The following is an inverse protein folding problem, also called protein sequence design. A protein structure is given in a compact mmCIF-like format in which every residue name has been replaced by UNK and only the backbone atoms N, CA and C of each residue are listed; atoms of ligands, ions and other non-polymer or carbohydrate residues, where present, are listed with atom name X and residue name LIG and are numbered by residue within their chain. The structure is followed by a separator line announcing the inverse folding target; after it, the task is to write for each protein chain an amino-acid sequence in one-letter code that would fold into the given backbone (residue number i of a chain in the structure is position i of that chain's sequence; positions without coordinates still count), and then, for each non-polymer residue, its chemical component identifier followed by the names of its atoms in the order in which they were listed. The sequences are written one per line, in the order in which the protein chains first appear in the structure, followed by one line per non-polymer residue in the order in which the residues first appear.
data_IF_104292983069
#
_entry.id   IF_104292983069
#
_cell.length_a   1.000
_cell.length_b   1.000
_cell.length_c   1.000
_cell.angle_alpha   90.00
_cell.angle_beta   90.00
_cell.angle_gamma   90.00
#
_symmetry.space_group_name_H-M   'P 1'
#
loop_
_entity.id
_entity.type
_entity.pdbx_description
1 polymer ?
#
# COMPACT_ATOMS: atom_id res chain seq x y z
N UNK A 1 6.58 8.94 6.33
CA UNK A 1 5.58 7.91 5.62
C UNK A 1 5.27 8.55 3.81
N UNK A 2 4.94 10.16 4.11
CA UNK A 2 4.60 10.75 2.73
C UNK A 2 6.58 11.08 1.91
N UNK A 3 7.21 10.45 2.73
CA UNK A 3 8.41 10.84 2.52
C UNK A 3 9.38 9.34 1.47
N UNK A 4 8.21 8.33 1.48
CA UNK A 4 9.04 7.04 0.94
C UNK A 4 8.18 6.86 -0.64
N UNK A 5 6.44 7.84 -0.63
CA UNK A 5 6.47 7.86 -1.85
C UNK A 5 6.71 8.65 -2.88
N UNK A 6 6.78 10.04 -2.28
CA UNK A 6 7.81 11.38 -2.97
C UNK A 6 9.32 10.38 -3.10
N UNK A 7 9.73 10.15 -2.63
CA UNK A 7 11.39 9.11 -2.62
C UNK A 7 11.05 8.31 -4.40
N UNK A 8 10.25 7.11 -4.14
CA UNK A 8 9.91 6.42 -4.90
C UNK A 8 9.52 7.07 -6.67
N UNK A 9 9.12 8.00 -6.13
CA UNK A 9 8.82 9.05 -7.67
C UNK A 9 7.02 8.89 -8.02
N UNK A 10 6.45 8.60 -6.82
CA UNK A 10 4.60 8.58 -7.07
C UNK A 10 4.42 9.64 -6.91
N UNK A 11 3.57 10.19 -7.94
CA UNK A 11 2.86 11.61 -8.35
C UNK A 11 1.70 11.56 -7.34
N UNK A 12 1.34 12.94 -7.14
CA UNK A 12 0.82 13.44 -6.52
C UNK A 12 -0.51 13.25 -5.87
N UNK A 13 -1.56 13.00 -6.87
CA UNK A 13 -2.49 12.18 -7.33
C UNK A 13 -2.79 10.72 -6.43
N UNK A 14 -1.81 9.95 -6.94
CA UNK A 14 -1.37 8.71 -6.21
C UNK A 14 -1.14 8.85 -4.58
N UNK A 15 0.19 10.07 -4.42
CA UNK A 15 0.10 10.06 -2.63
C UNK A 15 -1.21 10.24 -1.84
N UNK A 16 -2.02 11.07 -2.74
CA UNK A 16 -3.40 11.81 -1.71
C UNK A 16 -4.00 10.37 -1.84
N UNK A 17 -4.62 9.63 -2.93
CA UNK A 17 -5.18 8.35 -2.90
C UNK A 17 -4.67 7.30 -1.70
N UNK A 18 -3.44 7.08 -1.39
CA UNK A 18 -2.71 6.27 -0.45
C UNK A 18 -3.52 6.50 1.12
N UNK A 19 -3.34 7.98 0.50
CA UNK A 19 -3.59 8.83 1.80
C UNK A 19 -4.92 8.70 2.60
N UNK A 20 -5.71 8.31 1.59
CA UNK A 20 -7.64 8.39 1.92
C UNK A 20 -7.95 6.95 2.03
N UNK A 21 -6.88 6.00 1.35
CA UNK A 21 -7.31 4.52 1.34
C UNK A 21 -6.39 3.99 3.11
N UNK A 22 -5.11 4.87 3.30
CA UNK A 22 -5.03 4.93 4.38
C UNK A 22 -5.64 4.58 5.50
N UNK A 23 -6.07 5.92 5.95
CA UNK A 23 -7.03 6.61 6.05
C UNK A 23 -8.26 5.73 6.50
N UNK A 24 -9.00 5.53 5.64
CA UNK A 24 -9.73 4.54 5.87
C UNK A 24 -10.39 3.44 6.40
N UNK A 25 -8.67 2.44 5.66
CA UNK A 25 -8.43 1.37 6.27
C UNK A 25 -8.19 1.13 8.02
N UNK A 26 -7.18 2.02 8.18
CA UNK A 26 -7.45 2.51 9.58
C UNK A 26 -8.86 2.66 10.91
N UNK A 27 -9.16 3.42 9.83
CA UNK A 27 -10.86 4.08 11.14
C UNK A 27 -11.79 2.67 10.84
N UNK A 28 -11.76 1.63 9.54
CA UNK A 28 -12.15 0.54 9.44
C UNK A 28 -11.81 -0.64 10.52
N UNK A 29 -10.57 -0.70 10.63
CA UNK A 29 -9.84 -1.51 11.89
C UNK A 29 -9.74 -0.98 13.26
N UNK A 30 -9.83 0.38 13.56
CA UNK A 30 -10.26 0.05 14.82
C UNK A 30 -11.80 0.69 15.19
N UNK A 31 -12.63 0.38 14.70
CA UNK A 31 -14.25 0.22 14.58
C UNK A 31 -14.43 -1.17 14.88
N UNK A 32 -13.32 -2.49 14.67
CA UNK A 32 -13.57 -4.21 14.52
C UNK A 32 -13.68 -4.37 16.39
N UNK A 33 -14.70 -5.20 16.46
CA UNK A 33 -14.46 -5.99 17.58
C UNK A 33 -13.42 -7.17 18.01
N UNK A 34 -12.70 -7.66 16.91
CA UNK A 34 -12.17 -8.32 16.56
C UNK A 34 -10.63 -8.31 16.71
N UNK A 35 -9.50 -8.72 17.31
CA UNK A 35 -8.29 -8.72 17.04
C UNK A 35 -7.86 -8.38 15.32
N UNK A 36 -7.10 -7.12 15.18
CA UNK A 36 -6.57 -6.88 13.97
C UNK A 36 -4.96 -6.31 14.20
N UNK A 37 -4.37 -6.96 12.97
CA UNK A 37 -2.69 -6.12 13.37
C UNK A 37 -2.48 -5.24 12.66
N UNK A 38 -3.11 -3.63 13.55
CA UNK A 38 -3.22 -2.72 13.05
C UNK A 38 -1.82 -1.76 12.22
N UNK A 39 -0.80 -2.43 12.33
CA UNK A 39 0.36 -2.30 11.90
C UNK A 39 0.39 -2.70 10.46
N UNK A 40 0.12 -4.05 10.34
CA UNK A 40 0.10 -4.48 9.24
C UNK A 40 -1.27 -3.88 7.91
N UNK A 41 -2.35 -3.42 8.65
CA UNK A 41 -2.93 -3.02 7.86
C UNK A 41 -2.56 -1.51 7.40
N UNK A 42 -2.03 -0.94 8.27
CA UNK A 42 -1.49 0.39 7.77
C UNK A 42 -0.23 0.65 6.85
N UNK A 43 0.62 -0.29 6.87
CA UNK A 43 1.39 -0.53 5.80
C UNK A 43 1.03 -1.35 4.53
N UNK A 44 0.16 -1.99 4.61
CA UNK A 44 -0.86 -2.67 3.39
C UNK A 44 -1.30 -1.42 2.85
N UNK A 45 -2.01 -0.69 3.47
CA UNK A 45 -2.54 0.55 2.65
C UNK A 45 -1.52 1.41 2.41
N UNK A 46 -0.47 1.81 2.65
CA UNK A 46 0.20 2.97 2.52
C UNK A 46 1.10 2.44 1.20
N UNK A 47 1.51 0.67 1.43
CA UNK A 47 2.01 0.15 0.25
C UNK A 47 1.67 -0.39 -0.93
N UNK A 48 0.14 -0.79 -1.05
CA UNK A 48 -0.69 -1.22 -1.71
C UNK A 48 -0.14 -0.61 -3.28
N UNK A 49 -0.40 0.61 -3.46
CA UNK A 49 -0.20 1.12 -4.73
C UNK A 49 1.15 1.71 -5.33
N UNK A 50 2.30 1.29 -4.35
CA UNK A 50 3.33 1.81 -4.98
C UNK A 50 4.54 1.36 -6.04
N UNK A 51 4.03 0.13 -7.01
CA UNK A 51 4.16 0.19 -8.00
C UNK A 51 3.50 1.26 -9.06
N UNK A 52 2.61 2.33 -8.75
CA UNK A 52 2.60 3.20 -9.66
C UNK A 52 3.34 4.05 -9.93
N UNK A 53 4.63 4.34 -8.90
CA UNK A 53 5.78 4.63 -9.40
C UNK A 53 6.07 4.39 -10.60
N UNK A 54 6.12 2.95 -11.28
CA UNK A 54 6.86 2.82 -12.46
C UNK A 54 5.51 2.41 -13.51
N UNK A 55 4.30 2.28 -13.37
CA UNK A 55 3.19 2.20 -14.54
C UNK A 55 1.91 2.49 -13.43
N UNK A 56 0.93 3.10 -14.52
CA UNK A 56 -0.44 2.88 -14.47
C UNK A 56 -1.66 1.78 -14.88
N UNK A 57 -0.46 0.77 -15.74
CA UNK A 57 -1.28 -0.10 -15.73
C UNK A 57 -1.29 -0.99 -14.82
N UNK A 58 -2.20 -2.33 -15.46
CA UNK A 58 -2.25 -3.81 -13.85
C UNK A 58 -1.28 -3.61 -13.39
N UNK A 59 -0.11 -3.82 -14.06
CA UNK A 59 1.24 -4.44 -13.57
C UNK A 59 1.49 -3.81 -12.82
N UNK A 60 0.80 -2.75 -11.56
CA UNK A 60 1.38 -1.99 -10.98
C UNK A 60 1.43 -2.60 -9.82
N UNK A 61 0.74 -3.72 -9.32
CA UNK A 61 0.22 -4.60 -8.34
C UNK A 61 1.39 -5.56 -8.10
N UNK A 62 2.27 -5.95 -9.27
CA UNK A 62 3.27 -6.98 -9.27
C UNK A 62 4.47 -6.05 -9.31
N UNK A 63 4.89 -5.18 -10.10
CA UNK A 63 6.07 -4.22 -9.75
C UNK A 63 6.43 -3.71 -8.40
N UNK A 64 4.78 -3.24 -7.82
CA UNK A 64 5.19 -2.70 -6.12
C UNK A 64 5.22 -3.99 -5.54
N UNK A 65 5.00 -5.35 -5.88
CA UNK A 65 5.49 -6.14 -4.43
C UNK A 65 6.98 -6.93 -4.53
N UNK A 66 7.70 -6.31 -6.21
CA UNK A 66 8.94 -6.83 -6.16
C UNK A 66 9.72 -5.09 -5.64
N UNK A 67 9.27 -4.06 -5.76
CA UNK A 67 9.55 -2.88 -5.25
C UNK A 67 9.59 -3.25 -3.45
N UNK A 68 8.43 -3.49 -3.04
CA UNK A 68 8.32 -4.28 -1.34
C UNK A 68 8.98 -4.87 -1.08
N UNK A 69 9.58 -5.44 -1.80
CA UNK A 69 10.65 -6.98 -1.49
C UNK A 69 11.83 -6.53 -1.23
N UNK A 70 12.87 -5.56 -2.03
CA UNK A 70 13.71 -4.80 -2.33
C UNK A 70 13.50 -3.78 -1.26
N UNK A 71 12.93 -3.22 -0.94
CA UNK A 71 12.75 -2.55 0.28
C UNK A 71 13.39 -2.93 1.68
N UNK A 72 12.98 -4.41 1.88
CA UNK A 72 13.05 -5.40 2.75
C UNK A 72 11.39 -5.49 3.23
N UNK A 73 10.76 -5.11 2.90
CA UNK A 73 9.58 -5.11 3.83
C UNK A 73 9.03 -6.37 4.34
N UNK A 74 8.02 -6.39 5.18
CA UNK A 74 7.49 -7.86 5.77
C UNK A 74 6.66 -8.44 4.69
N UNK A 75 7.36 -9.83 4.82
CA UNK A 75 6.45 -10.55 3.45
C UNK A 75 5.07 -10.38 3.64
N UNK A 76 4.40 -10.51 4.40
CA UNK A 76 2.66 -9.82 4.94
C UNK A 76 2.14 -8.70 4.15
N UNK A 77 3.24 -7.97 4.05
CA UNK A 77 3.00 -6.78 3.18
C UNK A 77 2.93 -6.74 1.84
N UNK A 78 4.26 -7.56 1.28
CA UNK A 78 4.14 -7.53 -0.08
C UNK A 78 3.51 -8.28 -0.44
N UNK A 79 2.43 -9.25 -0.08
CA UNK A 79 1.27 -10.02 -0.06
C UNK A 79 0.02 -9.36 -0.17
N UNK A 80 0.33 -8.45 0.26
CA UNK A 80 -1.43 -7.15 0.19
C UNK A 80 -0.80 -6.31 -0.95
N UNK A 81 0.51 -6.00 -1.10
CA UNK A 81 0.46 -5.32 -2.33
C UNK A 81 0.70 -5.86 -3.79
N UNK A 82 1.04 -7.47 -3.72
CA UNK A 82 0.56 -8.52 -4.93
C UNK A 82 -0.98 -8.49 -5.16
N UNK A 83 -1.83 -8.43 -4.35
CA UNK A 83 -3.07 -9.07 -4.50
C UNK A 83 -3.69 -8.22 -4.27
N UNK A 84 -3.70 -6.80 -3.85
CA UNK A 84 -4.88 -5.90 -3.63
C UNK A 84 -5.37 -5.63 -4.90
N UNK A 85 -5.30 -5.54 -6.36
CA UNK A 85 -6.32 -5.77 -7.53
C UNK A 85 -7.48 -6.84 -7.56
N UNK A 86 -8.22 -6.25 -8.15
CA UNK A 86 -9.98 -7.20 -7.76
C UNK A 86 -10.78 -6.20 -6.44
N UNK A 87 -10.34 -5.51 -6.06
CA UNK A 87 -11.40 -5.15 -5.39
C UNK A 87 -10.91 -3.64 -4.86
N UNK A 88 -10.29 -2.78 -6.13
CA UNK A 88 -10.08 -1.57 -5.64
C UNK A 88 -8.56 -1.58 -5.55
#
# INVERSE_FOLDING_TARGET
MCEILTRVGCDTHVQEHILAVRKLALEIADSLKVPVDRDLVEKGAVYHDIGRAKTHGIQHAVLGAEMAKEMGLDDRVVRIVERHIGAG
#
